data_IF_534014064191
#
_entry.id   IF_534014064191
#
_cell.length_a   1.000
_cell.length_b   1.000
_cell.length_c   1.000
_cell.angle_alpha   90.00
_cell.angle_beta   90.00
_cell.angle_gamma   90.00
#
_symmetry.space_group_name_H-M   'P 1'
#
loop_
_entity.id
_entity.type
_entity.pdbx_description
1 polymer ?
#
# COMPACT_ATOMS: atom_id res chain seq x y z
N UNK A 1 -15.39 10.91 14.22
CA UNK A 1 -14.35 10.80 13.76
C UNK A 1 -14.54 9.85 13.12
N UNK A 2 -14.59 9.53 11.73
CA UNK A 2 -14.68 8.59 10.58
C UNK A 2 -13.15 8.52 10.87
N UNK A 3 -12.79 7.46 11.04
CA UNK A 3 -11.55 6.66 10.75
C UNK A 3 -11.21 6.41 9.29
N UNK A 4 -10.77 7.26 8.42
CA UNK A 4 -10.72 6.91 6.81
C UNK A 4 -9.76 5.68 6.87
N UNK A 5 -10.51 4.97 6.46
CA UNK A 5 -9.64 3.73 6.22
C UNK A 5 -8.90 3.16 4.92
N UNK A 6 -7.53 2.86 5.52
CA UNK A 6 -6.55 2.94 4.22
C UNK A 6 -7.05 2.36 3.05
N UNK A 7 -7.05 2.58 2.00
CA UNK A 7 -7.49 2.36 0.93
C UNK A 7 -5.90 1.53 0.14
N UNK A 8 -5.78 0.69 0.00
CA UNK A 8 -4.76 -0.53 -0.29
C UNK A 8 -4.46 -0.60 -1.83
N UNK A 9 -3.70 -0.51 -2.21
CA UNK A 9 -3.44 -0.98 -3.84
C UNK A 9 -2.02 -1.25 -4.39
N UNK A 10 -2.04 -2.94 -4.65
CA UNK A 10 -0.81 -3.52 -5.11
C UNK A 10 -0.52 -1.93 -5.72
N UNK A 11 1.17 -2.08 -6.01
CA UNK A 11 1.79 -1.26 -6.45
C UNK A 11 1.92 -1.94 -8.05
N UNK A 12 2.38 -1.30 -8.77
CA UNK A 12 2.20 -1.45 -10.48
C UNK A 12 3.97 -2.28 -10.53
N UNK A 13 4.61 -1.93 -9.45
CA UNK A 13 6.11 -1.97 -9.23
C UNK A 13 6.61 -3.80 -8.49
N UNK A 14 5.25 -4.09 -8.29
CA UNK A 14 5.17 -5.72 -8.12
C UNK A 14 5.50 -6.41 -9.71
N UNK A 15 7.11 -6.48 -9.34
CA UNK A 15 7.93 -7.10 -10.57
C UNK A 15 7.36 -8.64 -10.09
N UNK A 16 6.76 -9.23 -11.76
CA UNK A 16 6.60 -10.76 -11.39
C UNK A 16 7.72 -11.66 -10.76
N UNK A 17 8.94 -11.03 -10.21
CA UNK A 17 9.55 -12.12 -10.21
C UNK A 17 10.02 -12.28 -8.67
N UNK A 18 9.29 -12.65 -8.29
CA UNK A 18 8.58 -12.93 -7.10
C UNK A 18 8.95 -13.14 -5.77
N UNK A 19 9.04 -11.81 -5.27
CA UNK A 19 9.30 -11.88 -3.78
C UNK A 19 9.23 -10.20 -3.08
N UNK A 20 8.63 -9.57 -3.57
CA UNK A 20 8.68 -7.59 -3.43
C UNK A 20 6.80 -7.35 -3.78
N UNK A 21 5.92 -7.88 -3.13
CA UNK A 21 4.38 -7.25 -3.46
C UNK A 21 4.57 -6.16 -2.58
N UNK A 22 4.44 -5.04 -3.00
CA UNK A 22 4.22 -3.91 -1.92
C UNK A 22 3.11 -3.26 -2.03
N UNK A 23 2.42 -3.02 -0.97
CA UNK A 23 0.68 -2.36 -0.83
C UNK A 23 1.27 -1.34 -0.58
N UNK A 24 0.35 -0.30 -0.69
CA UNK A 24 0.30 1.18 -0.87
C UNK A 24 -0.90 1.78 -0.41
N UNK A 25 -1.27 2.82 0.73
CA UNK A 25 -2.16 3.26 1.25
C UNK A 25 -2.18 5.01 1.15
N UNK A 26 -2.41 5.58 0.24
CA UNK A 26 -2.09 7.10 0.10
C UNK A 26 -3.23 8.06 0.32
N UNK A 27 -4.55 7.27 1.00
CA UNK A 27 -5.82 7.81 0.92
C UNK A 27 -5.73 9.02 2.63
N UNK A 28 -4.75 8.78 3.31
CA UNK A 28 -4.38 9.22 4.44
C UNK A 28 -3.97 11.31 4.19
N UNK A 29 -4.42 11.73 5.06
CA UNK A 29 -4.19 13.13 5.05
C UNK A 29 -2.48 13.16 5.58
N UNK A 30 -1.00 13.66 5.02
CA UNK A 30 -0.04 13.91 5.53
C UNK A 30 0.64 12.46 6.07
N UNK A 31 -0.03 11.18 5.97
CA UNK A 31 0.62 10.03 6.07
C UNK A 31 0.64 9.16 4.96
N UNK A 32 1.43 8.25 4.09
CA UNK A 32 1.62 7.49 3.08
C UNK A 32 1.74 5.82 4.07
N UNK A 33 0.86 4.88 3.84
CA UNK A 33 1.35 3.43 4.48
C UNK A 33 1.83 2.77 3.36
N UNK A 34 2.86 1.88 3.76
CA UNK A 34 3.51 1.00 3.25
C UNK A 34 3.54 -0.85 3.46
N UNK A 35 2.70 -1.66 3.14
CA UNK A 35 3.56 -2.88 3.66
C UNK A 35 3.98 -3.38 2.37
N UNK A 36 4.86 -4.48 2.53
CA UNK A 36 5.58 -5.10 1.92
C UNK A 36 4.90 -6.89 2.02
N UNK A 37 4.69 -7.55 1.11
CA UNK A 37 4.12 -9.11 1.81
C UNK A 37 5.20 -9.77 1.06
N UNK A 38 5.91 -10.70 1.99
CA UNK A 38 6.81 -11.16 2.29
C UNK A 38 6.27 -12.63 1.70
#
# INVERSE_FOLDING_TARGET
MTAVEPRWRTSTRSGDTGGNCVEVADNLTGVVLVRDSK
#
